data_IF_241003768198
#
_entry.id   IF_241003768198
#
_cell.length_a   1.000
_cell.length_b   1.000
_cell.length_c   1.000
_cell.angle_alpha   90.00
_cell.angle_beta   90.00
_cell.angle_gamma   90.00
#
_symmetry.space_group_name_H-M   'P 1'
#
loop_
_entity.id
_entity.type
_entity.pdbx_description
1 polymer ?
#
# COMPACT_ATOMS: atom_id res chain seq x y z
N UNK A 1 -6.88 7.13 -9.93
CA UNK A 1 -6.52 6.69 -11.45
C UNK A 1 -7.01 7.56 -12.14
N UNK A 2 -6.30 8.33 -13.05
CA UNK A 2 -6.56 9.03 -13.58
C UNK A 2 -7.12 8.62 -15.21
N UNK A 3 -8.07 9.26 -15.94
CA UNK A 3 -8.15 8.79 -17.29
C UNK A 3 -8.42 10.11 -18.29
N UNK A 4 -8.33 10.38 -19.40
CA UNK A 4 -8.87 11.30 -20.02
C UNK A 4 -9.81 10.82 -21.44
N UNK A 5 -11.48 11.04 -20.83
CA UNK A 5 -12.51 11.36 -21.55
C UNK A 5 -11.91 11.65 -23.36
N UNK A 6 -12.44 11.02 -24.45
CA UNK A 6 -11.71 10.89 -25.42
C UNK A 6 -12.32 12.01 -26.35
N UNK A 7 -13.88 11.83 -25.42
CA UNK A 7 -14.85 12.80 -26.46
C UNK A 7 -14.51 14.24 -25.99
N UNK A 8 -14.90 14.59 -24.46
CA UNK A 8 -14.87 16.21 -24.25
C UNK A 8 -13.39 16.65 -23.63
N UNK A 9 -12.20 15.69 -23.51
CA UNK A 9 -10.86 16.04 -23.17
C UNK A 9 -10.44 16.10 -22.11
N UNK A 10 -11.49 15.89 -20.86
CA UNK A 10 -11.29 15.99 -19.67
C UNK A 10 -11.00 15.02 -18.96
N UNK A 11 -9.92 15.18 -17.79
CA UNK A 11 -9.26 14.25 -16.91
C UNK A 11 -10.81 13.76 -15.69
N UNK A 12 -10.89 12.42 -15.80
CA UNK A 12 -12.06 11.84 -14.87
C UNK A 12 -10.76 11.44 -13.85
N UNK A 13 -11.18 11.38 -12.25
CA UNK A 13 -10.54 11.18 -11.28
C UNK A 13 -11.00 9.98 -10.47
N UNK A 14 -10.62 8.47 -10.86
CA UNK A 14 -11.25 7.94 -9.56
C UNK A 14 -9.97 7.15 -8.54
N UNK A 15 -10.68 7.63 -7.41
CA UNK A 15 -10.46 7.11 -6.05
C UNK A 15 -10.23 5.57 -6.06
N UNK A 16 -9.29 5.40 -5.43
CA UNK A 16 -9.46 3.62 -5.32
C UNK A 16 -8.46 3.47 -3.70
N UNK A 17 -9.50 2.18 -3.32
CA UNK A 17 -8.60 2.34 -1.36
C UNK A 17 -7.87 1.27 -1.60
N UNK A 18 -6.64 1.40 -0.83
CA UNK A 18 -5.59 1.13 -1.26
C UNK A 18 -5.94 -0.33 0.25
N UNK A 19 -6.62 -1.29 -0.41
CA UNK A 19 -7.11 -2.51 1.43
C UNK A 19 -5.45 -2.90 1.88
N UNK A 20 -4.87 -3.07 1.64
CA UNK A 20 -3.10 -3.58 2.61
C UNK A 20 -3.31 -2.47 3.45
N UNK A 21 -3.00 -1.11 2.91
CA UNK A 21 -2.34 0.06 3.55
C UNK A 21 -3.56 0.43 4.98
N UNK A 22 -5.11 0.38 4.51
CA UNK A 22 -5.60 0.04 5.26
C UNK A 22 -5.69 -0.56 6.19
N UNK A 23 -5.81 -2.27 5.98
CA UNK A 23 -5.46 -3.51 7.32
C UNK A 23 -4.49 -3.03 7.68
N UNK A 24 -3.51 -2.58 7.09
CA UNK A 24 -2.53 -2.74 8.33
C UNK A 24 -2.71 -1.59 9.28
N UNK A 25 -2.74 -0.48 8.79
CA UNK A 25 -3.08 0.96 9.80
C UNK A 25 -4.42 0.28 10.58
N UNK A 26 -5.25 -0.29 10.49
CA UNK A 26 -6.15 -0.89 11.25
C UNK A 26 -5.32 -1.54 12.42
N UNK A 27 -4.64 -2.79 11.86
CA UNK A 27 -3.72 -3.42 13.11
C UNK A 27 -3.04 -2.71 13.89
N UNK A 28 -2.08 -1.60 13.33
CA UNK A 28 -1.61 -0.72 14.23
C UNK A 28 -2.40 0.01 14.92
N UNK A 29 -3.65 0.56 14.82
CA UNK A 29 -4.44 1.00 15.45
C UNK A 29 -4.83 0.35 16.87
N UNK A 30 -5.35 -0.76 16.32
CA UNK A 30 -5.38 -1.42 17.48
C UNK A 30 -4.71 -2.06 18.65
N UNK A 31 -3.43 -2.36 17.57
CA UNK A 31 -2.12 -2.89 18.58
C UNK A 31 -1.88 -1.45 19.69
N UNK A 32 -2.29 -0.57 19.37
CA UNK A 32 -2.36 0.13 20.15
C UNK A 32 -3.29 0.70 21.76
N UNK A 33 -4.85 0.33 20.97
CA UNK A 33 -5.50 -0.07 22.02
C UNK A 33 -5.30 -0.86 22.87
N UNK A 34 -4.65 -1.94 22.60
CA UNK A 34 -4.93 -3.31 23.54
C UNK A 34 -3.39 -2.83 24.31
N UNK A 35 -2.33 -2.23 24.18
CA UNK A 35 -1.32 -1.44 24.57
C UNK A 35 -1.48 -0.65 25.69
N UNK A 36 -2.62 0.23 25.43
CA UNK A 36 -3.45 1.26 25.87
C UNK A 36 -4.30 0.33 27.62
N UNK A 37 -4.96 -0.59 27.17
CA UNK A 37 -5.41 -1.12 28.01
C UNK A 37 -4.86 -2.10 28.67
N UNK A 38 -3.98 -3.01 28.75
CA UNK A 38 -2.90 -3.97 29.08
C UNK A 38 -2.33 -2.73 30.31
N UNK A 39 -1.80 -1.23 29.77
CA UNK A 39 -1.31 -0.44 31.05
C UNK A 39 -2.51 -0.32 31.95
N UNK A 40 -3.90 -0.06 31.56
CA UNK A 40 -4.73 0.30 32.31
C UNK A 40 -5.43 -1.23 33.23
N UNK A 41 -5.02 -2.10 33.04
CA UNK A 41 -5.41 -3.39 33.21
C UNK A 41 -4.45 -3.60 34.63
N UNK A 42 -3.01 -3.23 34.32
CA UNK A 42 -1.33 -2.98 35.38
C UNK A 42 -1.96 -2.28 36.17
N UNK A 43 -2.30 -0.87 35.87
CA UNK A 43 -2.57 0.11 36.86
C UNK A 43 -3.76 -0.30 37.55
N UNK A 44 -4.77 -0.87 37.71
CA UNK A 44 -6.00 -1.30 38.24
C UNK A 44 -6.02 -2.67 39.25
N UNK A 45 -4.77 -3.37 38.75
CA UNK A 45 -3.99 -4.62 39.64
C UNK A 45 -3.01 -4.02 40.85
N UNK A 46 -2.39 -3.00 40.60
CA UNK A 46 -1.37 -2.23 41.14
C UNK A 46 -2.08 -1.38 42.48
N UNK A 47 -3.02 -0.85 41.84
CA UNK A 47 -3.54 0.88 42.86
C UNK A 47 -4.60 0.07 43.25
N UNK A 48 -5.18 0.97 44.15
CA UNK A 48 -6.25 1.61 44.73
C UNK A 48 -7.09 2.14 44.29
N UNK A 49 -8.17 2.20 44.12
CA UNK A 49 -9.11 3.53 43.64
C UNK A 49 -10.40 3.78 44.73
N UNK A 50 -10.93 4.59 44.78
CA UNK A 50 -12.05 5.32 45.38
C UNK A 50 -12.78 5.71 44.13
N UNK A 51 -14.14 6.22 45.03
CA UNK A 51 -15.25 6.73 44.21
C UNK A 51 -15.89 7.53 45.59
N UNK A 52 -16.55 8.79 44.98
CA UNK A 52 -17.46 9.22 45.25
C UNK A 52 -18.90 8.96 44.56
N UNK A 53 -19.42 8.80 45.65
CA UNK A 53 -21.14 8.00 45.24
C UNK A 53 -22.05 9.48 44.92
N UNK A 54 -21.92 10.59 45.36
CA UNK A 54 -23.17 11.24 44.58
C UNK A 54 -22.40 12.16 43.39
N UNK A 55 -21.02 12.23 43.14
CA UNK A 55 -20.53 12.79 41.87
C UNK A 55 -19.95 11.90 40.92
N UNK A 56 -20.18 10.36 40.62
CA UNK A 56 -19.15 9.19 40.36
C UNK A 56 -17.79 9.44 40.02
N UNK A 57 -17.44 10.65 40.57
CA UNK A 57 -15.80 10.71 40.41
C UNK A 57 -15.04 9.29 40.73
N UNK A 58 -14.15 8.79 39.95
CA UNK A 58 -13.18 7.88 40.41
C UNK A 58 -11.82 8.47 40.82
N UNK A 59 -11.15 8.34 41.66
CA UNK A 59 -9.69 8.43 41.79
C UNK A 59 -8.63 7.32 42.18
N UNK A 60 -7.57 7.87 42.51
CA UNK A 60 -6.52 6.61 42.56
C UNK A 60 -6.09 7.45 44.44
N UNK A 61 -5.51 6.38 45.02
CA UNK A 61 -5.49 6.57 46.56
C UNK A 61 -4.88 7.59 46.50
N UNK A 62 -3.54 7.72 46.06
CA UNK A 62 -2.88 9.24 46.18
C UNK A 62 -3.34 10.53 46.01
N UNK A 63 -4.27 10.65 45.04
CA UNK A 63 -5.56 11.46 44.92
C UNK A 63 -6.47 11.82 45.68
N UNK A 64 -6.97 10.58 46.58
CA UNK A 64 -7.77 10.31 47.46
C UNK A 64 -6.74 10.69 49.26
N UNK A 65 -6.08 10.60 48.95
CA UNK A 65 -4.97 10.94 50.42
C UNK A 65 -4.44 12.78 49.83
N UNK A 66 -4.57 13.39 49.38
CA UNK A 66 -4.24 14.38 48.51
C UNK A 66 -5.34 15.37 49.30
N UNK A 67 -6.69 14.61 49.23
CA UNK A 67 -8.08 15.37 49.46
C UNK A 67 -8.66 14.81 51.01
N UNK A 68 -7.65 14.51 51.94
CA UNK A 68 -8.42 14.09 52.81
C UNK A 68 -9.52 12.72 52.67
N UNK A 69 -9.58 11.46 51.55
CA UNK A 69 -10.36 11.17 51.56
C UNK A 69 -11.83 11.79 51.11
N UNK A 70 -11.74 13.25 51.02
CA UNK A 70 -13.15 14.34 50.53
C UNK A 70 -13.30 14.49 48.85
N UNK A 71 -14.12 13.92 48.70
CA UNK A 71 -14.23 14.73 47.09
C UNK A 71 -14.72 16.20 46.55
N UNK A 72 -13.56 16.66 45.94
CA UNK A 72 -13.42 18.52 46.31
C UNK A 72 -14.67 19.35 45.18
N UNK A 73 -15.45 18.02 44.94
CA UNK A 73 -16.87 18.77 44.21
C UNK A 73 -18.12 19.38 44.93
N UNK A 74 -18.11 17.83 46.37
CA UNK A 74 -19.35 18.05 47.09
C UNK A 74 -18.76 17.75 48.42
N UNK A 75 -17.63 17.48 48.95
CA UNK A 75 -16.89 17.15 49.91
C UNK A 75 -17.59 16.39 50.60
N UNK A 76 -18.08 15.16 50.05
CA UNK A 76 -18.71 13.78 50.62
C UNK A 76 -17.21 13.04 50.41
N UNK A 77 -17.08 11.82 51.52
CA UNK A 77 -15.97 10.63 52.00
C UNK A 77 -16.27 9.74 50.89
N UNK A 78 -14.99 9.70 50.21
CA UNK A 78 -14.82 8.84 49.01
C UNK A 78 -14.83 7.20 49.75
N UNK A 79 -15.34 6.11 48.78
CA UNK A 79 -15.36 5.24 49.16
C UNK A 79 -14.78 4.08 48.52
N UNK A 80 -14.01 2.94 49.13
CA UNK A 80 -13.01 2.21 48.44
C UNK A 80 -13.84 1.41 47.06
N UNK A 81 -13.10 1.07 46.23
CA UNK A 81 -13.80 0.64 44.78
C UNK A 81 -13.64 -1.04 44.76
N UNK A 82 -14.61 -1.75 44.50
CA UNK A 82 -14.26 -3.13 44.32
C UNK A 82 -13.44 -3.01 42.62
N UNK A 83 -12.26 -3.33 42.60
CA UNK A 83 -11.78 -3.77 41.06
C UNK A 83 -12.23 -4.91 40.56
N UNK A 84 -12.69 -5.72 41.15
CA UNK A 84 -12.81 -6.99 40.13
C UNK A 84 -13.61 -7.13 38.81
N UNK A 85 -14.68 -6.39 38.99
CA UNK A 85 -15.59 -6.11 37.78
C UNK A 85 -14.79 -5.30 36.87
N UNK A 86 -14.42 -4.05 37.25
CA UNK A 86 -13.33 -3.73 36.18
C UNK A 86 -12.78 -4.12 35.52
N UNK A 87 -11.64 -4.77 36.04
CA UNK A 87 -10.06 -6.20 35.84
C UNK A 87 -10.99 -6.64 34.63
N UNK A 88 -12.04 -7.13 34.88
CA UNK A 88 -12.80 -8.10 34.28
C UNK A 88 -13.29 -7.85 33.21
N UNK A 89 -14.16 -6.73 32.77
CA UNK A 89 -14.34 -5.62 31.95
C UNK A 89 -13.13 -5.67 31.27
N UNK A 90 -12.20 -4.78 31.54
CA UNK A 90 -10.98 -4.60 30.70
C UNK A 90 -10.20 -5.85 29.74
N UNK A 91 -9.92 -7.00 30.78
CA UNK A 91 -10.03 -8.33 30.27
C UNK A 91 -10.76 -9.12 28.94
N UNK A 92 -11.63 -8.95 29.19
CA UNK A 92 -13.08 -8.66 28.29
C UNK A 92 -12.74 -7.76 27.09
N UNK A 93 -12.52 -6.64 26.81
CA UNK A 93 -12.10 -5.41 25.82
C UNK A 93 -10.85 -6.28 25.24
N UNK A 94 -9.53 -6.59 25.84
CA UNK A 94 -8.67 -6.93 25.28
C UNK A 94 -8.50 -8.21 24.73
N UNK A 95 -9.67 -9.32 25.29
CA UNK A 95 -9.88 -10.37 24.34
C UNK A 95 -10.71 -10.32 22.66
N UNK A 96 -11.44 -9.23 23.35
CA UNK A 96 -12.07 -9.41 22.35
C UNK A 96 -11.47 -8.17 20.84
N UNK A 97 -10.31 -7.39 21.44
CA UNK A 97 -9.22 -6.47 20.50
C UNK A 97 -8.35 -7.59 19.56
N UNK A 98 -8.15 -8.43 20.85
CA UNK A 98 -6.71 -9.73 19.80
C UNK A 98 -7.73 -10.02 19.22
N UNK A 99 -9.12 -10.85 19.39
CA UNK A 99 -9.46 -11.76 18.57
C UNK A 99 -9.86 -10.89 16.57
N UNK A 100 -10.03 -9.66 16.80
CA UNK A 100 -10.38 -8.71 15.84
C UNK A 100 -8.92 -8.27 14.94
N UNK A 101 -7.67 -8.44 15.68
CA UNK A 101 -6.39 -8.28 15.20
C UNK A 101 -6.58 -10.14 14.15
N UNK A 102 -6.67 -10.66 14.98
CA UNK A 102 -6.98 -12.25 14.31
C UNK A 102 -7.33 -12.26 13.18
N UNK A 103 -8.59 -11.99 13.17
CA UNK A 103 -9.41 -11.50 11.22
C UNK A 103 -8.79 -10.53 11.02
N UNK A 104 -8.45 -9.80 11.07
CA UNK A 104 -7.84 -8.07 10.30
C UNK A 104 -6.31 -9.27 9.89
N UNK A 105 -5.27 -10.26 10.47
CA UNK A 105 -4.69 -10.69 10.01
C UNK A 105 -4.99 -11.75 8.90
N UNK A 106 -5.67 -12.46 9.14
CA UNK A 106 -6.41 -13.86 8.11
C UNK A 106 -6.93 -12.57 6.74
N UNK A 107 -7.88 -11.31 7.11
CA UNK A 107 -8.08 -10.85 6.17
C UNK A 107 -6.64 -10.55 4.89
N UNK A 108 -5.71 -9.63 5.51
CA UNK A 108 -4.35 -9.32 5.07
C UNK A 108 -3.66 -10.86 4.50
N UNK A 109 -3.61 -11.51 4.96
CA UNK A 109 -3.21 -12.70 4.32
C UNK A 109 -4.01 -12.98 2.82
N UNK A 110 -5.03 -12.81 3.15
CA UNK A 110 -6.29 -13.61 1.76
C UNK A 110 -5.35 -11.80 0.15
N UNK A 111 -5.47 -10.97 1.01
CA UNK A 111 -5.10 -9.72 0.33
C UNK A 111 -3.67 -10.01 -0.60
N UNK A 112 -2.91 -10.18 0.42
CA UNK A 112 -1.62 -10.78 -0.04
C UNK A 112 -1.49 -11.37 -1.15
N UNK A 113 -1.81 -12.55 -0.94
CA UNK A 113 -2.30 -14.03 -1.56
C UNK A 113 -2.36 -13.39 -3.24
N UNK A 114 -3.80 -12.77 -3.04
CA UNK A 114 -4.63 -12.04 -4.75
C UNK A 114 -3.45 -10.97 -5.40
N UNK A 115 -2.77 -10.63 -4.61
CA UNK A 115 -1.49 -9.22 -5.48
C UNK A 115 -0.70 -10.11 -5.58
N UNK A 116 -0.07 -11.22 -4.81
CA UNK A 116 0.71 -12.75 -5.73
C UNK A 116 0.46 -13.01 -6.76
N UNK A 117 -0.26 -13.74 -6.85
CA UNK A 117 -1.79 -14.56 -8.13
C UNK A 117 -1.35 -13.09 -9.29
N UNK A 118 -1.99 -12.08 -9.05
CA UNK A 118 -1.80 -10.74 -9.90
C UNK A 118 -0.31 -10.51 -10.61
N UNK A 119 0.66 -10.50 -9.76
CA UNK A 119 1.63 -9.74 -10.12
C UNK A 119 2.51 -11.24 -11.19
N UNK A 120 2.11 -12.55 -10.52
CA UNK A 120 2.63 -13.13 -11.43
C UNK A 120 2.17 -13.96 -12.41
N UNK A 121 0.86 -13.22 -12.52
CA UNK A 121 0.38 -13.54 -13.90
C UNK A 121 0.54 -12.25 -14.60
N UNK A 122 1.01 -11.27 -14.29
CA UNK A 122 1.33 -9.94 -15.20
C UNK A 122 3.05 -10.07 -15.58
N UNK A 123 3.56 -10.68 -15.10
CA UNK A 123 5.27 -11.07 -15.00
C UNK A 123 5.08 -12.15 -16.14
N UNK A 124 4.13 -13.40 -15.88
CA UNK A 124 4.32 -14.12 -17.33
C UNK A 124 3.76 -13.51 -18.26
N UNK A 125 2.54 -13.22 -18.16
CA UNK A 125 2.32 -11.91 -19.87
C UNK A 125 3.13 -11.32 -20.32
N UNK A 126 4.23 -10.43 -19.44
CA UNK A 126 5.11 -9.90 -20.02
C UNK A 126 5.98 -10.56 -20.71
N UNK A 127 6.40 -11.61 -19.97
CA UNK A 127 7.35 -12.71 -20.30
C UNK A 127 7.47 -13.19 -22.17
N UNK A 128 5.72 -13.23 -22.33
CA UNK A 128 5.52 -13.99 -23.16
C UNK A 128 5.29 -13.00 -24.57
N UNK A 129 4.99 -11.26 -23.99
CA UNK A 129 4.88 -10.44 -25.25
C UNK A 129 6.15 -10.11 -25.71
N UNK A 130 7.48 -10.26 -24.47
CA UNK A 130 9.09 -10.07 -24.96
C UNK A 130 9.14 -11.31 -25.71
N UNK A 131 9.04 -12.54 -25.36
CA UNK A 131 9.16 -13.60 -26.47
C UNK A 131 8.79 -13.38 -27.70
N UNK A 132 8.01 -13.23 -28.29
CA UNK A 132 6.89 -12.49 -29.06
C UNK A 132 7.87 -11.19 -30.12
N UNK A 133 7.73 -10.73 -29.41
CA UNK A 133 8.51 -9.49 -29.75
C UNK A 133 9.90 -9.22 -30.31
N UNK A 134 11.03 -10.35 -29.76
CA UNK A 134 12.25 -10.64 -30.05
C UNK A 134 12.03 -11.62 -31.76
N UNK A 135 11.12 -13.17 -31.65
CA UNK A 135 10.83 -13.40 -32.39
C UNK A 135 10.37 -12.85 -33.72
N UNK A 136 9.56 -11.67 -34.11
CA UNK A 136 9.20 -10.88 -34.54
C UNK A 136 10.44 -10.01 -35.58
N UNK A 137 11.25 -9.76 -34.42
CA UNK A 137 12.04 -9.05 -34.98
C UNK A 137 13.60 -10.02 -35.68
N UNK A 138 13.74 -11.14 -35.11
CA UNK A 138 14.28 -12.36 -35.80
C UNK A 138 14.33 -12.29 -37.00
N UNK A 139 12.68 -12.63 -37.55
CA UNK A 139 12.06 -12.97 -38.76
C UNK A 139 12.02 -12.20 -39.50
N UNK A 140 11.87 -11.00 -39.10
CA UNK A 140 11.69 -9.46 -40.17
C UNK A 140 13.87 -8.72 -40.71
N UNK A 141 14.39 -9.55 -40.03
CA UNK A 141 15.98 -9.38 -39.82
C UNK A 141 16.68 -10.16 -41.07
N UNK A 142 15.58 -11.19 -41.08
CA UNK A 142 16.17 -13.23 -42.00
C UNK A 142 15.21 -12.43 -43.30
N UNK A 143 14.25 -11.42 -43.26
CA UNK A 143 13.83 -11.36 -44.53
C UNK A 143 14.34 -10.02 -45.54
N UNK A 144 15.06 -9.00 -44.92
CA UNK A 144 15.76 -7.86 -44.95
C UNK A 144 17.29 -8.81 -45.61
N UNK A 145 17.33 -9.75 -45.44
CA UNK A 145 18.96 -10.41 -45.65
C UNK A 145 18.69 -11.32 -46.86
N UNK A 146 17.44 -11.85 -47.30
CA UNK A 146 17.12 -12.66 -48.36
C UNK A 146 16.68 -11.56 -49.61
N UNK A 147 16.30 -10.31 -49.64
CA UNK A 147 16.18 -9.08 -50.14
C UNK A 147 17.32 -8.62 -51.22
N UNK A 148 18.42 -8.94 -49.82
CA UNK A 148 20.14 -8.08 -50.45
C UNK A 148 20.20 -8.98 -51.28
N UNK A 149 20.61 -10.18 -51.17
CA UNK A 149 21.04 -11.63 -51.87
C UNK A 149 20.57 -11.65 -53.47
N UNK A 150 19.50 -11.11 -53.31
CA UNK A 150 18.53 -11.25 -54.65
C UNK A 150 18.39 -10.18 -55.83
N UNK A 151 19.68 -9.23 -55.40
CA UNK A 151 20.17 -8.15 -56.14
C UNK A 151 21.32 -7.87 -56.77
N UNK A 152 22.11 -8.85 -56.18
CA UNK A 152 23.58 -9.08 -56.90
C UNK A 152 23.66 -9.77 -58.37
N UNK A 153 23.16 -9.26 -59.35
CA UNK A 153 23.20 -9.51 -60.65
C UNK A 153 24.42 -8.47 -61.30
N UNK A 154 25.49 -9.69 -61.70
CA UNK A 154 26.52 -9.25 -62.74
C UNK A 154 26.31 -8.05 -64.00
N UNK A 155 27.56 -7.03 -63.44
CA UNK A 155 27.38 -6.19 -64.49
C UNK A 155 28.34 -6.09 -65.68
N UNK A 156 27.56 -6.45 -66.75
CA UNK A 156 28.45 -6.85 -68.11
C UNK A 156 29.44 -5.66 -68.41
N UNK A 157 30.68 -5.97 -68.40
CA UNK A 157 31.69 -4.78 -69.31
C UNK A 157 30.94 -4.11 -70.61
N UNK A 158 30.85 -2.77 -70.55
CA UNK A 158 30.80 -2.45 -71.92
C UNK A 158 32.12 -1.25 -72.20
N UNK A 159 32.73 -1.18 -73.08
CA UNK A 159 34.40 -0.67 -74.01
C UNK A 159 34.19 0.33 -74.38
N UNK A 160 34.50 1.59 -74.11
CA UNK A 160 35.53 2.69 -74.63
C UNK A 160 34.64 2.93 -75.46
N UNK A 161 34.26 4.27 -75.71
CA UNK A 161 34.96 5.39 -77.37
C UNK A 161 34.79 6.80 -76.52
N UNK A 162 36.32 7.44 -76.65
CA UNK A 162 36.80 8.25 -76.43
C UNK A 162 35.94 9.85 -77.25
N UNK A 163 35.58 10.77 -76.64
CA UNK A 163 35.82 11.91 -77.55
C UNK A 163 35.57 13.14 -76.80
N UNK A 164 36.95 14.03 -76.83
CA UNK A 164 36.84 15.37 -76.22
C UNK A 164 36.32 16.53 -77.06
N UNK A 165 35.35 17.39 -76.25
CA UNK A 165 35.66 19.02 -76.13
C UNK A 165 35.28 19.62 -75.31
N UNK A 166 35.89 20.47 -74.32
CA UNK A 166 36.66 21.85 -74.60
C UNK A 166 35.61 22.75 -74.74
N UNK A 167 35.14 24.15 -73.52
CA UNK A 167 35.88 25.41 -73.34
C UNK A 167 34.33 25.84 -73.00
N UNK A 168 33.77 26.66 -72.47
CA UNK A 168 34.39 28.02 -71.90
C UNK A 168 33.06 28.56 -70.87
N UNK A 169 33.72 28.86 -69.87
CA UNK A 169 33.27 30.33 -69.41
C UNK A 169 32.24 31.20 -69.45
N UNK A 170 31.32 31.66 -68.67
CA UNK A 170 31.50 32.86 -67.92
C UNK A 170 30.04 32.95 -67.03
N UNK A 171 30.71 33.46 -66.05
CA UNK A 171 30.45 34.86 -64.99
C UNK A 171 28.73 35.34 -65.11
N UNK A 172 28.09 35.25 -64.08
CA UNK A 172 28.07 36.34 -63.13
C UNK A 172 27.31 36.17 -62.03
#
# INVERSE_FOLDING_TARGET
>A
IRKKDKRKGWYIYFWTLNTEKCLLRLEADLIRKIMELKQALSDRESKRYYICKSCDIEVTEEKALESDFSCNECAEVYTLVDNTTAIRDVKGKITKKEHEIANIRSELALVLDKKEKTRASEKAKLAKKTKKDKEKKKASSKKTKKDKEKKKVPSKKIVTHTKSKKVKSKKK
#
